data_IF_891224970368
#
_entry.id   IF_891224970368
#
_cell.length_a   1.000
_cell.length_b   1.000
_cell.length_c   1.000
_cell.angle_alpha   90.00
_cell.angle_beta   90.00
_cell.angle_gamma   90.00
#
_symmetry.space_group_name_H-M   'P 1'
#
loop_
_entity.id
_entity.type
_entity.pdbx_description
1 polymer ?
#
# COMPACT_ATOMS: atom_id res chain seq x y z
N UNK A 1 -21.82 11.24 80.42
CA UNK A 1 -20.50 12.25 79.67
C UNK A 1 -19.88 10.74 78.98
N UNK A 2 -19.93 11.14 77.14
CA UNK A 2 -19.53 10.57 76.17
C UNK A 2 -18.58 9.99 75.90
N UNK A 3 -18.10 8.96 75.43
CA UNK A 3 -17.53 7.52 74.84
C UNK A 3 -17.41 7.39 73.25
N UNK A 4 -17.26 8.19 72.43
CA UNK A 4 -16.81 7.49 70.81
C UNK A 4 -15.26 7.87 70.84
N UNK A 5 -14.75 7.30 70.04
CA UNK A 5 -14.60 6.61 68.60
C UNK A 5 -13.69 7.64 68.19
N UNK A 6 -12.16 6.68 67.82
CA UNK A 6 -11.74 7.60 66.68
C UNK A 6 -11.79 7.10 65.81
N UNK A 7 -12.68 7.71 64.47
CA UNK A 7 -12.82 7.66 63.52
C UNK A 7 -12.01 8.43 62.33
N UNK A 8 -11.22 7.01 61.52
CA UNK A 8 -10.16 7.27 60.44
C UNK A 8 -10.95 8.61 59.57
N UNK A 9 -10.77 9.47 58.68
CA UNK A 9 -11.40 9.99 57.21
C UNK A 9 -11.12 9.00 56.39
N UNK A 10 -11.75 8.00 55.95
CA UNK A 10 -11.59 7.51 54.83
C UNK A 10 -11.65 8.38 53.38
N UNK A 11 -11.30 8.22 52.31
CA UNK A 11 -11.42 8.85 51.39
C UNK A 11 -12.58 7.80 50.55
N UNK A 12 -13.39 9.15 49.71
CA UNK A 12 -13.92 8.06 48.94
C UNK A 12 -13.46 7.34 47.85
N UNK A 13 -13.02 6.11 48.05
CA UNK A 13 -12.43 5.48 47.00
C UNK A 13 -14.11 5.13 45.70
N UNK A 14 -14.23 6.31 45.28
CA UNK A 14 -14.82 5.78 43.60
C UNK A 14 -14.44 5.81 42.68
N UNK A 15 -13.85 4.17 42.65
CA UNK A 15 -12.92 4.22 41.39
C UNK A 15 -13.85 3.66 39.63
N UNK A 16 -13.82 4.97 39.46
CA UNK A 16 -14.38 4.54 38.22
C UNK A 16 -13.51 3.79 37.26
N UNK A 17 -13.43 2.50 37.15
CA UNK A 17 -12.59 1.62 36.25
C UNK A 17 -13.40 2.09 34.97
N UNK A 18 -12.18 3.16 34.23
CA UNK A 18 -12.42 2.93 32.79
C UNK A 18 -11.51 1.71 32.20
N UNK A 19 -12.50 0.44 31.76
CA UNK A 19 -11.39 -0.64 31.00
C UNK A 19 -10.45 0.01 30.48
N UNK A 20 -9.71 -0.54 30.06
CA UNK A 20 -8.45 -0.20 29.34
C UNK A 20 -9.53 -0.87 28.19
N UNK A 21 -10.08 -0.24 26.98
CA UNK A 21 -10.05 -0.91 26.01
C UNK A 21 -8.33 -1.38 25.41
N UNK A 22 -8.82 -3.20 25.82
CA UNK A 22 -8.22 -4.05 24.60
C UNK A 22 -8.65 -3.94 23.38
N UNK A 23 -8.16 -3.12 22.38
CA UNK A 23 -8.78 -2.57 21.63
C UNK A 23 -8.91 -0.94 20.91
N UNK A 24 -7.31 -0.11 21.43
CA UNK A 24 -7.14 0.77 20.90
C UNK A 24 -6.88 0.54 19.45
N UNK A 25 -7.62 1.34 18.36
CA UNK A 25 -7.25 1.67 17.34
C UNK A 25 -5.74 1.69 16.91
N UNK A 26 -4.96 0.87 16.32
CA UNK A 26 -3.63 1.45 16.30
C UNK A 26 -3.78 2.73 15.16
N UNK A 27 -3.22 3.50 15.97
CA UNK A 27 -2.68 4.79 15.27
C UNK A 27 -2.50 5.23 13.85
N UNK A 28 -1.56 4.01 13.79
CA UNK A 28 -1.08 3.61 12.32
C UNK A 28 -2.24 3.07 11.42
N UNK A 29 -3.02 1.98 12.16
CA UNK A 29 -4.02 0.95 11.45
C UNK A 29 -5.44 2.47 10.91
N UNK A 30 -5.37 3.50 11.96
CA UNK A 30 -6.55 4.46 12.27
C UNK A 30 -5.80 5.70 10.52
N UNK A 31 -4.51 6.19 10.25
CA UNK A 31 -4.08 6.59 9.55
C UNK A 31 -4.22 5.92 8.12
N UNK A 32 -4.06 4.82 8.04
CA UNK A 32 -3.85 3.82 7.22
C UNK A 32 -5.53 3.49 6.44
N UNK A 33 -5.63 3.65 7.34
CA UNK A 33 -7.15 3.28 6.45
C UNK A 33 -7.95 4.79 6.35
N UNK A 34 -7.68 5.83 6.68
CA UNK A 34 -8.17 7.37 6.02
C UNK A 34 -7.30 7.11 4.95
N UNK A 35 -5.90 7.12 4.54
CA UNK A 35 -5.07 7.19 3.45
C UNK A 35 -5.78 6.18 2.28
N UNK A 36 -6.14 4.96 2.91
CA UNK A 36 -6.68 3.91 1.97
C UNK A 36 -8.01 4.25 1.51
N UNK A 37 -8.35 5.12 2.37
CA UNK A 37 -10.22 5.57 2.39
C UNK A 37 -10.15 6.73 1.62
N UNK A 38 -8.59 7.42 1.55
CA UNK A 38 -8.81 8.67 0.89
C UNK A 38 -8.37 8.48 -0.55
N UNK A 39 -7.83 7.46 -1.29
CA UNK A 39 -7.63 6.37 -2.31
C UNK A 39 -8.47 5.56 -2.91
N UNK A 40 -9.51 4.94 -2.12
CA UNK A 40 -10.75 4.25 -2.08
C UNK A 40 -11.99 5.21 -2.94
N UNK A 41 -11.91 6.98 -2.45
CA UNK A 41 -12.41 7.57 -3.20
C UNK A 41 -13.60 6.99 -4.19
N UNK A 42 -14.70 6.19 -3.72
CA UNK A 42 -15.19 5.80 -4.95
C UNK A 42 -15.39 6.55 -6.46
N UNK A 43 -15.04 7.49 -6.78
CA UNK A 43 -14.75 8.03 -7.82
C UNK A 43 -13.64 7.60 -8.66
N UNK A 44 -12.43 7.53 -7.93
CA UNK A 44 -11.08 7.30 -8.73
C UNK A 44 -11.08 5.94 -8.62
N UNK A 45 -11.65 4.53 -7.82
CA UNK A 45 -11.44 3.67 -8.39
C UNK A 45 -12.20 3.22 -9.80
N UNK A 46 -13.65 3.72 -10.16
CA UNK A 46 -14.07 3.92 -10.90
C UNK A 46 -13.50 4.55 -12.01
N UNK A 47 -12.68 5.26 -11.96
CA UNK A 47 -12.41 6.40 -12.77
C UNK A 47 -10.73 5.36 -13.76
N UNK A 48 -10.03 4.76 -12.60
CA UNK A 48 -9.44 3.93 -13.24
C UNK A 48 -9.49 2.80 -13.72
N UNK A 49 -10.76 2.36 -13.13
CA UNK A 49 -11.59 0.49 -13.64
C UNK A 49 -11.89 0.95 -15.54
N UNK A 50 -12.67 2.32 -15.49
CA UNK A 50 -13.18 2.52 -16.83
C UNK A 50 -11.81 2.95 -17.73
N UNK A 51 -10.83 3.04 -17.06
CA UNK A 51 -9.64 3.79 -18.11
C UNK A 51 -8.60 2.67 -18.26
N UNK A 52 -8.90 1.73 -17.42
CA UNK A 52 -7.81 0.48 -17.80
C UNK A 52 -8.68 -0.34 -18.74
N UNK A 53 -10.71 -0.75 -18.74
CA UNK A 53 -11.06 -1.09 -19.79
C UNK A 53 -11.06 -0.37 -21.23
N UNK A 54 -10.91 1.19 -21.00
CA UNK A 54 -10.74 1.57 -22.69
C UNK A 54 -8.87 1.29 -23.21
N UNK A 55 -8.68 1.53 -22.02
CA UNK A 55 -7.11 0.70 -22.55
C UNK A 55 -6.99 -1.16 -23.43
N UNK A 56 -7.56 -1.84 -22.51
CA UNK A 56 -7.71 -2.87 -23.53
C UNK A 56 -8.61 -3.07 -24.43
N UNK A 57 -9.46 -2.02 -24.56
CA UNK A 57 -10.35 -2.26 -26.40
C UNK A 57 -9.11 -1.41 -27.11
N UNK A 58 -8.81 -0.54 -26.74
CA UNK A 58 -7.83 0.06 -27.62
C UNK A 58 -6.94 -1.01 -28.67
N UNK A 59 -6.30 -1.65 -26.83
CA UNK A 59 -4.75 -2.73 -27.64
C UNK A 59 -5.47 -3.55 -28.50
N UNK A 60 -6.68 -3.81 -28.38
CA UNK A 60 -7.57 -5.23 -29.48
C UNK A 60 -7.70 -4.89 -30.41
N UNK A 61 -8.36 -2.88 -30.52
CA UNK A 61 -8.62 -2.42 -31.72
C UNK A 61 -7.14 -2.23 -32.37
N UNK A 62 -6.57 -1.97 -32.42
CA UNK A 62 -4.91 -1.47 -32.87
C UNK A 62 -4.61 -2.80 -33.34
N UNK A 63 -4.29 -3.97 -32.63
CA UNK A 63 -4.01 -5.13 -32.78
C UNK A 63 -5.06 -5.93 -33.81
N UNK A 64 -6.35 -5.54 -34.11
CA UNK A 64 -7.04 -5.83 -35.17
C UNK A 64 -7.25 -5.10 -36.35
N UNK A 65 -6.60 -4.25 -36.56
CA UNK A 65 -6.50 -3.00 -37.65
C UNK A 65 -4.60 -3.32 -38.04
N UNK A 66 -4.05 -3.64 -37.42
CA UNK A 66 -2.86 -4.00 -37.78
C UNK A 66 -2.83 -5.56 -38.46
N UNK A 67 -3.76 -6.35 -37.87
CA UNK A 67 -3.63 -7.94 -38.56
C UNK A 67 -4.27 -7.77 -40.25
N UNK A 68 -5.25 -7.08 -40.55
CA UNK A 68 -6.29 -6.66 -41.22
C UNK A 68 -5.10 -5.91 -42.47
N UNK A 69 -4.39 -4.97 -42.09
CA UNK A 69 -3.31 -4.02 -42.71
C UNK A 69 -2.49 -5.14 -43.46
N UNK A 70 -1.71 -5.91 -42.75
CA UNK A 70 -0.86 -6.78 -43.35
C UNK A 70 -1.47 -8.15 -43.51
N UNK A 71 -2.93 -7.96 -43.71
CA UNK A 71 -3.35 -9.68 -44.41
C UNK A 71 -2.79 -10.43 -45.69
N UNK A 72 -2.60 -9.32 -46.56
CA UNK A 72 -2.16 -9.65 -47.69
C UNK A 72 -0.59 -9.71 -48.11
N UNK A 73 0.15 -9.99 -47.20
CA UNK A 73 1.94 -10.54 -46.88
C UNK A 73 2.00 -11.85 -47.15
N UNK A 74 2.50 -12.54 -47.73
CA UNK A 74 3.31 -13.93 -47.62
C UNK A 74 3.27 -14.20 -46.20
N UNK A 75 2.72 -15.31 -45.99
CA UNK A 75 2.88 -15.50 -44.47
C UNK A 75 4.18 -16.30 -43.76
N UNK A 76 5.08 -15.79 -43.13
CA UNK A 76 6.15 -16.87 -42.46
C UNK A 76 6.43 -16.27 -41.19
N UNK A 77 6.07 -14.72 -40.85
CA UNK A 77 6.23 -14.17 -39.49
C UNK A 77 6.03 -14.39 -38.27
N UNK A 78 6.50 -14.69 -37.13
CA UNK A 78 6.07 -15.29 -36.08
C UNK A 78 5.31 -14.24 -35.65
N UNK A 79 5.98 -13.22 -35.83
CA UNK A 79 5.10 -11.92 -34.87
C UNK A 79 3.89 -11.61 -35.88
N UNK A 80 3.31 -12.52 -36.36
CA UNK A 80 1.52 -12.38 -36.72
C UNK A 80 0.99 -13.66 -35.95
N UNK A 81 1.79 -14.35 -35.57
CA UNK A 81 1.33 -15.61 -34.60
C UNK A 81 1.13 -14.88 -33.02
N UNK A 82 2.40 -14.29 -33.13
CA UNK A 82 1.97 -13.23 -31.74
C UNK A 82 1.14 -12.46 -31.80
N UNK A 83 0.70 -11.53 -32.54
CA UNK A 83 -0.37 -10.93 -32.33
C UNK A 83 -1.80 -11.55 -32.30
N UNK A 84 -1.76 -12.13 -32.89
CA UNK A 84 -3.30 -12.91 -32.92
C UNK A 84 -3.41 -13.80 -31.73
N UNK A 85 -2.27 -14.07 -30.78
CA UNK A 85 -2.54 -15.03 -29.87
C UNK A 85 -2.18 -14.23 -28.23
N UNK A 86 -1.84 -12.94 -28.36
CA UNK A 86 -1.95 -11.92 -27.38
C UNK A 86 -2.97 -11.09 -28.04
N UNK A 87 -3.85 -11.14 -28.69
CA UNK A 87 -4.96 -10.23 -28.87
C UNK A 87 -6.25 -11.32 -28.22
N UNK A 88 -6.21 -12.73 -28.40
CA UNK A 88 -6.97 -13.08 -27.78
C UNK A 88 -7.35 -13.57 -26.56
N UNK A 89 -5.83 -13.61 -25.83
CA UNK A 89 -5.72 -13.11 -24.00
C UNK A 89 -6.18 -11.97 -23.59
N UNK A 90 -5.58 -10.88 -24.69
CA UNK A 90 -6.79 -9.46 -24.09
C UNK A 90 -7.99 -9.58 -23.51
N UNK A 91 -8.78 -10.05 -25.29
CA UNK A 91 -9.54 -10.32 -24.90
C UNK A 91 -10.76 -11.34 -23.79
N UNK A 92 -9.72 -12.28 -23.87
CA UNK A 92 -10.19 -13.10 -22.48
C UNK A 92 -10.30 -12.68 -21.40
N UNK A 93 -9.10 -11.74 -20.86
CA UNK A 93 -8.47 -11.39 -19.47
C UNK A 93 -9.64 -9.81 -19.49
N UNK A 94 -9.58 -9.23 -20.77
CA UNK A 94 -11.16 -8.17 -20.51
C UNK A 94 -12.67 -8.55 -20.38
N UNK A 95 -12.61 -9.73 -21.40
CA UNK A 95 -13.69 -10.40 -21.01
C UNK A 95 -14.51 -10.83 -19.46
N UNK A 96 -13.09 -11.09 -19.14
CA UNK A 96 -13.28 -12.19 -17.55
C UNK A 96 -13.14 -10.77 -16.30
N UNK A 97 -12.82 -9.52 -16.64
CA UNK A 97 -12.79 -8.48 -16.02
C UNK A 97 -14.01 -8.05 -15.75
N UNK A 98 -14.84 -7.47 -17.37
CA UNK A 98 -15.82 -6.73 -17.62
C UNK A 98 -17.00 -7.89 -16.86
N UNK A 99 -17.15 -8.86 -16.77
CA UNK A 99 -18.13 -10.06 -16.65
C UNK A 99 -18.26 -10.08 -15.10
N UNK A 100 -16.82 -9.74 -14.05
CA UNK A 100 -16.86 -9.79 -12.99
C UNK A 100 -17.19 -8.56 -12.56
N UNK A 101 -17.19 -6.90 -12.56
CA UNK A 101 -16.57 -5.77 -12.86
C UNK A 101 -18.13 -5.11 -13.47
N UNK A 102 -19.02 -5.47 -14.15
CA UNK A 102 -20.46 -5.09 -14.96
C UNK A 102 -21.16 -4.45 -13.30
N UNK A 103 -21.52 -5.05 -13.18
CA UNK A 103 -22.51 -4.85 -12.23
C UNK A 103 -22.00 -3.64 -11.37
N UNK A 104 -20.70 -3.63 -10.80
CA UNK A 104 -20.18 -2.74 -10.26
C UNK A 104 -19.72 -1.20 -11.12
N UNK A 105 -19.59 -1.54 -12.14
CA UNK A 105 -19.12 -0.13 -13.26
C UNK A 105 -20.27 0.54 -13.93
N UNK A 106 -21.32 -0.45 -14.22
CA UNK A 106 -23.09 -0.33 -14.62
C UNK A 106 -24.09 0.30 -13.84
N UNK A 107 -23.81 -0.62 -12.82
CA UNK A 107 -25.36 -0.54 -11.57
C UNK A 107 -24.99 0.14 -10.25
N UNK A 108 -23.73 0.65 -10.39
CA UNK A 108 -23.26 0.98 -9.16
C UNK A 108 -23.71 0.23 -7.71
N UNK A 109 -24.11 -1.00 -7.72
CA UNK A 109 -24.30 -1.70 -6.72
C UNK A 109 -22.75 -1.67 -5.78
N UNK A 110 -22.80 -1.94 -4.50
CA UNK A 110 -21.53 -1.98 -3.62
C UNK A 110 -20.98 -3.67 -3.94
N UNK A 111 -19.76 -3.23 -4.15
CA UNK A 111 -19.06 -4.58 -4.49
C UNK A 111 -18.82 -5.37 -3.82
N UNK A 112 -19.97 -6.67 -3.75
CA UNK A 112 -20.28 -7.99 -2.72
C UNK A 112 -18.76 -8.57 -3.35
N UNK A 113 -18.25 -8.99 -2.22
CA UNK A 113 -16.61 -9.47 -2.42
C UNK A 113 -16.58 -11.14 -2.17
N UNK A 114 -17.57 -11.94 -2.63
CA UNK A 114 -18.11 -13.12 -2.72
C UNK A 114 -16.65 -13.79 -3.92
N UNK A 115 -15.96 -13.59 -3.65
CA UNK A 115 -14.79 -14.21 -4.98
C UNK A 115 -15.11 -15.64 -4.53
N UNK A 116 -15.33 -16.25 -5.92
CA UNK A 116 -15.30 -17.85 -6.04
C UNK A 116 -13.61 -18.04 -6.34
N UNK A 117 -13.15 -18.64 -5.54
CA UNK A 117 -11.47 -19.21 -5.91
C UNK A 117 -11.28 -19.61 -7.22
N UNK A 118 -12.35 -20.55 -8.04
CA UNK A 118 -12.07 -20.73 -9.33
C UNK A 118 -11.94 -19.70 -10.09
N UNK A 119 -12.53 -18.41 -9.93
CA UNK A 119 -12.28 -17.24 -10.81
C UNK A 119 -10.98 -16.47 -10.13
N UNK A 120 -10.73 -16.53 -9.11
CA UNK A 120 -9.46 -16.13 -8.97
C UNK A 120 -7.92 -16.70 -9.73
N UNK A 121 -8.62 -18.11 -9.01
CA UNK A 121 -7.25 -18.97 -10.24
C UNK A 121 -7.10 -18.98 -11.00
N UNK A 122 -8.28 -18.57 -12.32
CA UNK A 122 -8.28 -18.63 -13.63
C UNK A 122 -8.11 -17.51 -14.03
N UNK A 123 -7.84 -16.04 -13.06
CA UNK A 123 -6.85 -14.55 -13.60
C UNK A 123 -6.10 -14.90 -13.16
N UNK A 124 -5.02 -15.81 -12.27
CA UNK A 124 -3.72 -16.31 -11.77
C UNK A 124 -2.96 -16.68 -13.15
N UNK A 125 -3.69 -17.82 -13.41
CA UNK A 125 -3.43 -18.46 -14.50
C UNK A 125 -3.18 -17.84 -15.51
N UNK A 126 -4.48 -16.96 -16.22
CA UNK A 126 -4.17 -16.18 -17.79
C UNK A 126 -3.34 -15.46 -17.33
N UNK A 127 -2.58 -14.93 -16.48
CA UNK A 127 -1.54 -14.02 -15.77
C UNK A 127 -0.63 -14.60 -16.55
N UNK A 128 -0.08 -15.44 -15.85
CA UNK A 128 0.67 -16.62 -15.92
C UNK A 128 1.25 -16.80 -17.53
N UNK A 129 0.51 -17.22 -18.31
CA UNK A 129 0.42 -17.40 -19.53
C UNK A 129 0.38 -15.94 -20.10
N UNK A 130 -0.07 -15.06 -19.94
CA UNK A 130 0.65 -13.75 -20.19
C UNK A 130 1.74 -13.71 -20.40
N UNK A 131 2.55 -13.56 -19.32
CA UNK A 131 3.65 -13.79 -18.91
C UNK A 131 4.92 -14.74 -19.88
N UNK A 132 4.44 -15.68 -20.79
CA UNK A 132 4.82 -16.83 -21.18
C UNK A 132 5.12 -15.93 -22.23
N UNK A 133 3.88 -15.51 -22.36
CA UNK A 133 3.66 -14.94 -24.15
C UNK A 133 4.70 -13.98 -24.48
N UNK A 134 4.78 -12.92 -23.18
CA UNK A 134 6.01 -11.69 -23.38
C UNK A 134 7.60 -12.29 -23.55
N UNK A 135 7.66 -13.12 -22.71
CA UNK A 135 9.20 -14.00 -22.80
C UNK A 135 9.32 -14.80 -24.42
N UNK A 136 8.29 -15.34 -24.82
CA UNK A 136 8.25 -15.75 -26.42
C UNK A 136 8.56 -14.52 -27.03
N UNK A 137 7.48 -13.68 -27.12
CA UNK A 137 7.42 -12.21 -28.22
C UNK A 137 8.94 -11.85 -28.19
N UNK A 138 9.42 -11.68 -26.83
CA UNK A 138 11.16 -10.98 -26.60
C UNK A 138 12.06 -11.95 -26.97
N UNK A 139 11.77 -13.64 -27.50
CA UNK A 139 13.08 -14.09 -28.07
C UNK A 139 12.47 -13.73 -29.25
N UNK A 140 11.44 -13.76 -30.06
CA UNK A 140 11.24 -13.86 -31.29
C UNK A 140 11.91 -12.63 -31.91
N UNK A 141 11.60 -11.17 -30.98
CA UNK A 141 11.98 -10.18 -31.58
C UNK A 141 13.49 -10.14 -31.23
N UNK A 142 14.43 -10.82 -30.90
CA UNK A 142 16.09 -11.05 -30.81
C UNK A 142 16.18 -12.20 -31.81
N UNK A 143 15.43 -13.13 -32.39
CA UNK A 143 15.60 -13.76 -33.06
C UNK A 143 15.58 -13.46 -34.67
N UNK A 144 14.78 -12.36 -35.03
CA UNK A 144 13.91 -12.37 -36.01
C UNK A 144 14.21 -10.98 -36.01
N UNK A 145 15.10 -10.45 -36.25
CA UNK A 145 15.85 -9.35 -36.20
C UNK A 145 15.39 -8.16 -38.10
N UNK A 146 15.50 -9.08 -39.11
CA UNK A 146 15.15 -9.05 -40.19
C UNK A 146 13.38 -8.58 -40.50
N UNK A 147 12.96 -8.59 -39.36
CA UNK A 147 11.41 -8.89 -39.18
C UNK A 147 11.04 -6.56 -39.02
N UNK A 148 12.02 -6.34 -39.51
CA UNK A 148 12.12 -4.70 -39.30
C UNK A 148 11.87 -4.33 -41.14
N UNK A 149 12.44 -4.86 -41.66
CA UNK A 149 12.31 -4.44 -43.09
C UNK A 149 10.95 -5.31 -44.06
N UNK A 150 10.93 -6.74 -43.37
CA UNK A 150 9.74 -7.58 -44.09
C UNK A 150 8.10 -6.91 -43.71
N UNK A 151 8.24 -6.78 -42.66
CA UNK A 151 6.91 -6.37 -41.80
C UNK A 151 6.60 -5.63 -40.37
N UNK A 152 7.25 -4.26 -40.55
CA UNK A 152 7.75 -3.02 -39.72
C UNK A 152 6.82 -2.73 -39.00
N UNK A 153 5.27 -3.22 -39.51
CA UNK A 153 4.12 -2.67 -38.71
C UNK A 153 3.66 -3.65 -37.27
N UNK A 154 3.77 -4.79 -37.94
CA UNK A 154 3.81 -6.03 -36.95
C UNK A 154 5.11 -6.69 -35.87
N UNK A 155 5.97 -5.87 -36.64
CA UNK A 155 7.68 -5.78 -35.64
C UNK A 155 7.53 -4.91 -34.05
N UNK A 156 6.93 -3.74 -35.19
CA UNK A 156 6.81 -2.06 -33.92
C UNK A 156 6.04 -2.47 -32.76
N UNK A 157 4.73 -3.28 -33.39
CA UNK A 157 3.88 -3.48 -32.39
C UNK A 157 3.81 -4.21 -31.59
N UNK A 158 5.11 -5.39 -31.95
CA UNK A 158 4.85 -6.81 -31.04
C UNK A 158 6.35 -6.05 -29.87
N UNK A 159 6.71 -5.12 -30.67
CA UNK A 159 8.03 -4.31 -29.63
C UNK A 159 7.33 -3.56 -28.44
N UNK A 160 6.62 -2.62 -28.88
CA UNK A 160 5.98 -2.03 -28.25
C UNK A 160 4.75 -3.05 -27.01
N UNK A 161 4.15 -4.02 -27.59
CA UNK A 161 3.20 -4.79 -26.29
C UNK A 161 4.42 -5.76 -25.11
N UNK A 162 5.68 -5.83 -26.10
CA UNK A 162 6.42 -6.73 -25.12
C UNK A 162 7.14 -5.86 -23.86
N UNK A 163 7.61 -4.51 -24.67
CA UNK A 163 8.44 -3.61 -23.87
C UNK A 163 7.33 -2.82 -22.78
N UNK A 164 5.65 -2.62 -23.15
CA UNK A 164 5.03 -2.38 -22.12
C UNK A 164 4.55 -3.62 -20.87
N UNK A 165 4.28 -4.83 -21.07
CA UNK A 165 4.52 -5.94 -20.20
C UNK A 165 5.47 -6.11 -19.29
N UNK A 166 6.85 -6.19 -19.79
CA UNK A 166 8.07 -5.64 -18.92
C UNK A 166 7.94 -4.37 -17.65
N UNK A 167 7.53 -3.33 -18.21
CA UNK A 167 7.09 -2.22 -17.44
C UNK A 167 6.25 -2.52 -16.58
N UNK A 168 5.04 -3.42 -16.50
CA UNK A 168 3.44 -3.59 -16.76
C UNK A 168 4.26 -4.30 -14.92
N UNK A 169 4.88 -4.99 -15.40
CA UNK A 169 5.61 -6.73 -14.36
C UNK A 169 6.47 -5.62 -13.46
N UNK A 170 7.35 -5.04 -13.84
CA UNK A 170 8.51 -4.40 -12.58
C UNK A 170 7.87 -3.28 -11.87
N UNK A 171 7.10 -2.24 -12.90
CA UNK A 171 6.18 -1.76 -11.66
C UNK A 171 5.34 -2.01 -10.41
N UNK A 172 4.82 -3.21 -9.93
CA UNK A 172 4.69 -3.28 -8.43
C UNK A 172 5.78 -3.73 -8.11
N UNK A 173 6.90 -4.41 -8.15
CA UNK A 173 7.85 -4.54 -7.44
C UNK A 173 9.03 -2.90 -7.23
N UNK A 174 8.92 -2.22 -8.49
CA UNK A 174 9.66 -1.06 -7.80
C UNK A 174 8.65 0.09 -6.90
N UNK A 175 7.31 0.21 -7.06
CA UNK A 175 5.94 0.35 -6.12
C UNK A 175 6.62 0.23 -4.65
N UNK A 176 6.53 -1.33 -4.84
CA UNK A 176 7.28 -1.74 -3.19
C UNK A 176 8.28 -1.82 -2.98
N UNK A 177 9.31 -1.79 -3.45
CA UNK A 177 10.92 -1.22 -3.04
C UNK A 177 11.22 0.34 -2.88
N UNK A 178 9.76 1.26 -3.60
CA UNK A 178 9.98 2.59 -3.47
C UNK A 178 9.33 2.89 -1.87
N UNK A 179 7.77 2.38 -1.58
CA UNK A 179 6.94 2.36 -0.51
C UNK A 179 8.15 2.00 0.85
N UNK A 180 8.52 0.72 0.57
CA UNK A 180 9.73 0.73 1.25
C UNK A 180 11.15 1.50 1.87
N UNK A 181 11.45 2.04 0.90
CA UNK A 181 12.56 3.13 0.69
C UNK A 181 12.08 4.35 1.66
N UNK A 182 10.60 4.72 1.22
CA UNK A 182 9.74 6.10 1.67
C UNK A 182 9.45 5.63 3.33
N UNK A 183 8.86 4.90 3.90
CA UNK A 183 8.36 4.01 4.84
C UNK A 183 9.69 3.99 5.87
N UNK A 184 11.45 3.36 5.50
CA UNK A 184 12.67 3.96 6.36
C UNK A 184 12.64 5.27 6.10
N UNK A 185 12.41 6.07 5.27
CA UNK A 185 13.37 7.42 4.99
C UNK A 185 12.16 8.69 6.15
N UNK A 186 10.71 8.29 6.37
CA UNK A 186 10.04 9.36 6.43
C UNK A 186 9.91 9.19 8.08
N UNK A 187 10.36 9.85 9.14
CA UNK A 187 10.45 10.36 10.04
C UNK A 187 8.52 10.48 10.79
N UNK A 188 8.12 9.25 11.58
CA UNK A 188 7.15 9.77 12.21
C UNK A 188 6.50 11.25 12.76
N UNK A 189 5.82 11.84 12.27
CA UNK A 189 5.40 13.55 13.08
C UNK A 189 4.75 13.07 14.28
N UNK A 190 5.83 12.44 15.44
CA UNK A 190 5.45 12.44 16.57
C UNK A 190 4.76 13.69 17.60
N UNK A 191 3.52 13.06 18.38
CA UNK A 191 2.78 14.01 19.30
C UNK A 191 3.72 15.14 20.05
N UNK A 192 3.63 16.25 19.47
CA UNK A 192 4.16 17.33 20.86
C UNK A 192 2.81 17.56 21.58
N UNK A 193 2.72 17.70 22.99
CA UNK A 193 2.14 17.68 24.02
C UNK A 193 2.55 18.62 24.83
N UNK A 194 1.52 19.83 25.25
CA UNK A 194 2.03 20.84 26.11
C UNK A 194 2.00 20.00 27.79
N UNK A 195 2.91 20.17 28.64
CA UNK A 195 2.91 20.00 29.71
C UNK A 195 1.97 20.70 30.62
N UNK A 196 0.99 20.07 31.38
CA UNK A 196 0.22 20.97 32.05
C UNK A 196 0.14 19.90 33.45
N UNK A 197 -0.06 21.09 34.73
CA UNK A 197 -0.45 20.25 36.35
C UNK A 197 -1.56 19.91 36.67
N UNK A 198 -1.39 18.48 36.85
CA UNK A 198 -2.80 17.49 36.86
C UNK A 198 -3.58 17.38 35.29
N UNK A 199 -2.72 17.13 34.42
CA UNK A 199 -2.81 16.97 33.05
C UNK A 199 -2.63 15.22 32.75
N UNK A 200 -2.47 14.44 31.50
CA UNK A 200 -2.13 13.43 31.20
C UNK A 200 -0.64 12.61 31.76
N UNK A 201 0.52 13.33 32.34
CA UNK A 201 1.22 13.11 32.54
C UNK A 201 0.72 12.94 34.09
N UNK A 202 1.20 11.95 34.97
CA UNK A 202 1.33 12.29 36.28
C UNK A 202 2.45 12.99 37.02
N UNK A 203 2.34 13.81 38.08
CA UNK A 203 3.26 14.29 38.76
C UNK A 203 4.53 13.61 39.20
N UNK A 204 4.41 12.66 38.89
CA UNK A 204 4.66 11.58 39.50
C UNK A 204 5.98 11.11 38.60
N UNK A 205 5.42 11.35 37.49
CA UNK A 205 6.21 10.69 36.15
C UNK A 205 6.84 12.29 35.21
N UNK A 206 6.26 13.27 35.93
CA UNK A 206 7.00 14.20 34.98
C UNK A 206 8.40 14.64 34.86
N UNK A 207 9.05 13.90 34.30
CA UNK A 207 10.52 14.24 34.36
C UNK A 207 10.66 13.74 33.41
N UNK A 208 12.18 14.12 32.84
CA UNK A 208 12.73 14.39 31.33
C UNK A 208 13.97 13.38 31.68
N UNK A 209 14.10 12.28 31.28
CA UNK A 209 14.94 11.23 31.70
C UNK A 209 16.41 11.39 30.60
N UNK A 210 16.20 11.84 29.68
CA UNK A 210 17.74 12.41 28.70
C UNK A 210 18.59 13.72 29.31
N UNK A 211 17.93 14.80 30.09
CA UNK A 211 18.33 15.77 30.63
C UNK A 211 18.34 15.85 32.49
N UNK A 212 17.28 14.72 32.64
CA UNK A 212 16.98 14.68 34.59
C UNK A 212 16.36 15.57 34.89
N UNK A 213 15.77 16.83 33.94
CA UNK A 213 14.90 17.72 34.79
C UNK A 213 13.30 17.66 35.10
N UNK A 214 13.02 18.11 35.65
CA UNK A 214 11.25 17.82 36.04
C UNK A 214 10.82 18.23 34.86
N UNK A 215 9.65 18.32 34.49
CA UNK A 215 8.42 19.28 33.29
C UNK A 215 8.22 20.57 34.02
N UNK A 216 8.31 21.58 33.35
CA UNK A 216 7.89 22.83 33.97
C UNK A 216 6.47 22.84 32.92
N UNK A 217 5.44 23.57 33.54
CA UNK A 217 3.50 23.92 32.90
C UNK A 217 4.38 24.86 31.45
N UNK A 218 3.46 24.45 30.47
CA UNK A 218 3.50 24.24 29.29
C UNK A 218 4.78 24.28 28.20
N UNK A 219 5.83 23.35 28.89
CA UNK A 219 6.86 22.71 27.98
C UNK A 219 6.53 21.89 27.13
N UNK A 220 7.10 21.78 26.07
CA UNK A 220 6.49 20.75 24.69
C UNK A 220 7.27 19.73 25.14
N UNK A 221 6.65 18.64 25.41
CA UNK A 221 6.91 17.05 25.80
C UNK A 221 6.67 16.52 24.48
N UNK A 222 7.48 15.54 24.06
CA UNK A 222 7.07 14.54 23.17
C UNK A 222 6.81 13.02 23.84
N UNK A 223 5.50 12.41 23.05
CA UNK A 223 5.32 11.02 23.49
C UNK A 223 5.38 10.05 22.52
N UNK A 224 6.35 9.17 22.79
CA UNK A 224 6.54 8.25 21.61
C UNK A 224 5.28 6.63 21.91
N UNK A 225 5.65 6.21 20.20
CA UNK A 225 4.55 5.52 20.49
C UNK A 225 4.83 4.19 21.16
N UNK A 226 5.82 3.72 22.07
CA UNK A 226 5.84 3.18 23.33
C UNK A 226 5.41 3.61 24.63
N UNK A 227 4.63 4.90 24.95
CA UNK A 227 3.90 5.74 26.17
C UNK A 227 5.32 6.62 26.49
N UNK A 228 6.27 6.46 26.82
CA UNK A 228 8.05 6.78 26.80
C UNK A 228 7.46 8.22 26.79
N UNK A 229 8.06 9.51 27.36
CA UNK A 229 7.65 11.03 26.95
C UNK A 229 9.27 11.53 27.68
N UNK A 230 9.56 12.94 26.76
CA UNK A 230 10.85 13.41 26.68
C UNK A 230 10.32 14.68 26.59
N UNK A 231 11.26 15.91 26.60
CA UNK A 231 11.14 17.47 26.25
C UNK A 231 11.72 17.21 24.72
N UNK A 232 10.44 17.83 24.15
CA UNK A 232 10.67 17.80 22.42
C UNK A 232 12.09 18.17 22.33
N UNK A 233 12.85 19.22 22.40
CA UNK A 233 14.59 19.21 22.41
C UNK A 233 15.39 18.58 22.80
N UNK A 234 15.01 18.06 23.81
CA UNK A 234 16.16 16.26 24.09
C UNK A 234 15.88 15.45 23.31
N UNK A 235 14.94 14.58 22.69
CA UNK A 235 14.37 13.93 22.15
C UNK A 235 14.78 13.58 20.31
N UNK A 236 14.73 14.82 20.29
CA UNK A 236 14.64 15.40 18.62
C UNK A 236 16.10 15.42 18.61
N UNK A 237 17.09 15.57 19.47
CA UNK A 237 18.58 15.51 19.45
C UNK A 237 18.98 13.89 19.57
N UNK A 238 18.38 13.32 20.65
CA UNK A 238 18.80 11.77 20.61
C UNK A 238 18.11 11.16 19.46
N UNK A 239 17.08 11.46 18.48
CA UNK A 239 16.91 10.79 17.71
C UNK A 239 17.94 11.63 16.05
N UNK A 240 18.85 12.43 16.37
CA UNK A 240 20.02 12.58 15.17
C UNK A 240 21.00 11.41 15.06
N UNK A 241 21.06 10.74 16.37
CA UNK A 241 22.02 9.54 16.84
C UNK A 241 21.45 8.49 16.47
N UNK A 242 20.51 8.18 16.99
CA UNK A 242 19.35 6.52 17.19
C UNK A 242 17.94 6.89 16.99
N UNK A 243 17.09 5.86 16.38
CA UNK A 243 15.65 6.24 15.76
C UNK A 243 15.15 5.05 16.86
N UNK A 244 15.66 5.09 18.63
CA UNK A 244 15.20 3.94 19.45
C UNK A 244 15.10 4.98 20.49
N UNK A 245 13.82 4.47 21.00
CA UNK A 245 13.79 4.75 22.60
C UNK A 245 14.81 4.75 23.41
N UNK A 246 14.73 5.71 24.46
CA UNK A 246 16.09 5.77 25.19
C UNK A 246 15.84 5.09 26.48
N UNK A 247 14.34 4.55 26.75
CA UNK A 247 14.25 3.58 27.63
C UNK A 247 13.73 2.59 27.44
N UNK A 248 13.51 2.03 26.63
CA UNK A 248 13.07 0.46 26.20
C UNK A 248 13.62 0.26 24.46
N UNK A 249 14.07 1.22 24.79
CA UNK A 249 15.07 0.38 23.02
C UNK A 249 14.13 0.54 21.82
N UNK A 250 13.24 0.47 21.74
CA UNK A 250 11.66 0.25 21.01
C UNK A 250 12.12 1.26 19.77
N UNK A 251 12.16 0.93 18.55
CA UNK A 251 12.37 1.86 17.26
C UNK A 251 11.20 2.40 17.53
N UNK A 252 11.23 3.68 16.80
CA UNK A 252 10.13 4.84 16.66
C UNK A 252 9.33 4.31 15.64
N UNK A 253 10.29 3.70 14.43
CA UNK A 253 9.78 3.16 13.86
C UNK A 253 8.77 2.03 13.69
N UNK A 254 7.49 1.73 13.19
CA UNK A 254 6.81 1.12 13.79
C UNK A 254 6.69 -0.18 12.92
N UNK A 255 7.49 0.16 11.56
CA UNK A 255 7.62 -1.16 10.50
C UNK A 255 8.65 -2.54 11.10
N UNK A 256 9.30 -2.10 12.19
CA UNK A 256 10.38 -2.72 12.43
C UNK A 256 9.38 -4.17 13.50
N UNK A 257 8.34 -3.78 13.77
CA UNK A 257 8.00 -5.22 15.04
C UNK A 257 7.54 -5.84 13.52
N UNK A 258 6.90 -5.32 12.58
CA UNK A 258 6.32 -6.15 11.44
C UNK A 258 7.58 -7.08 10.58
N UNK A 259 8.94 -6.41 10.34
CA UNK A 259 9.87 -7.21 10.30
C UNK A 259 10.69 -8.59 11.17
N UNK A 260 10.77 -7.49 12.25
CA UNK A 260 11.24 -8.10 13.41
C UNK A 260 10.18 -9.34 13.82
N UNK A 261 9.20 -9.79 13.98
CA UNK A 261 8.40 -10.73 14.24
C UNK A 261 8.67 -11.34 13.29
N UNK A 262 9.30 -11.86 12.33
CA UNK A 262 9.76 -12.84 11.42
C UNK A 262 11.19 -13.44 11.27
N UNK A 263 11.84 -13.50 12.94
CA UNK A 263 13.31 -14.40 12.96
C UNK A 263 13.38 -14.45 14.29
#
# INVERSE_FOLDING_TARGET
MESAMIEERRVPSTVIVMESPIGSPDFRAERLRRLIDGVTQTSFVRMLSIASVGFKAFQIAINLIALQLTRAEPVQTPFRLFIVVYTLFVAVHSGSFLYRHWRYIFEKEPLDFIQGAEATLFNNLLDLFTLFLYFIGFKWLQEYQSGKDEVPLLYYLTKIWVFYGIVVLLAPVFSIVIILILLNYVRPNLPVLEYTVGGKIKEEDAQCTICFSQYIAKEKVRALPCKHHFHMSCIDEWFRIDDVCPLCKRPVNPLYDIVGAGI
#
